data_IF_564501994728
#
_entry.id   IF_564501994728
#
_cell.length_a   1.000
_cell.length_b   1.000
_cell.length_c   1.000
_cell.angle_alpha   90.00
_cell.angle_beta   90.00
_cell.angle_gamma   90.00
#
_symmetry.space_group_name_H-M   'P 1'
#
loop_
_entity.id
_entity.type
_entity.pdbx_description
1 polymer ?
#
# COMPACT_ATOMS: atom_id res chain seq x y z
N UNK A 1 12.45 -21.67 0.43
CA UNK A 1 11.39 -21.18 1.71
C UNK A 1 10.92 -20.02 1.75
N UNK A 2 11.26 -18.92 1.93
CA UNK A 2 10.94 -17.63 1.58
C UNK A 2 9.62 -17.48 0.44
N UNK A 3 9.92 -17.94 -0.99
CA UNK A 3 8.41 -17.57 -2.00
C UNK A 3 7.48 -18.58 -1.44
N UNK A 4 7.36 -19.42 -0.83
CA UNK A 4 6.34 -20.38 -0.23
C UNK A 4 5.91 -19.61 1.09
N UNK A 5 6.17 -18.98 1.87
CA UNK A 5 5.84 -18.22 2.72
C UNK A 5 5.20 -16.94 2.57
N UNK A 6 5.72 -16.12 1.46
CA UNK A 6 5.35 -15.14 0.87
C UNK A 6 4.10 -15.42 0.13
N UNK A 7 3.86 -16.89 -0.81
CA UNK A 7 2.75 -17.04 -1.62
C UNK A 7 1.50 -17.41 -0.98
N UNK A 8 1.62 -17.80 0.59
CA UNK A 8 0.76 -18.11 1.26
C UNK A 8 0.50 -16.53 2.31
N UNK A 9 1.00 -15.53 2.05
CA UNK A 9 0.36 -14.23 2.22
C UNK A 9 -0.22 -13.80 1.04
N UNK A 10 -0.20 -13.84 0.03
CA UNK A 10 -0.89 -13.33 -1.07
C UNK A 10 -2.00 -13.95 -1.29
N UNK A 11 -2.16 -15.38 -1.58
CA UNK A 11 -3.23 -16.58 -1.37
C UNK A 11 -4.49 -15.93 -0.46
N UNK A 12 -3.98 -15.78 1.00
CA UNK A 12 -5.15 -14.64 2.03
C UNK A 12 -5.41 -13.43 1.57
N UNK A 13 -4.36 -12.89 0.70
CA UNK A 13 -5.38 -11.86 0.27
C UNK A 13 -6.18 -11.58 -0.73
N UNK A 14 -5.61 -12.05 -2.39
CA UNK A 14 -6.49 -12.56 -3.19
C UNK A 14 -7.90 -12.98 -3.16
N UNK A 15 -7.81 -14.41 -2.15
CA UNK A 15 -9.04 -14.58 -1.97
C UNK A 15 -10.03 -13.30 -1.77
N UNK A 16 -9.74 -12.43 -0.59
CA UNK A 16 -10.53 -11.14 -0.58
C UNK A 16 -11.70 -10.96 -1.11
N UNK A 17 -11.03 -10.82 -2.78
CA UNK A 17 -11.81 -10.57 -4.02
C UNK A 17 -12.21 -10.95 -4.92
N UNK A 18 -11.07 -13.13 -5.28
CA UNK A 18 -11.89 -13.73 -6.02
C UNK A 18 -12.26 -14.35 -5.03
N UNK A 19 -13.10 -15.39 -5.67
CA UNK A 19 -14.18 -16.93 -5.48
C UNK A 19 -13.00 -17.59 -5.50
N UNK A 20 -12.70 -18.43 -4.16
CA UNK A 20 -12.32 -19.71 -3.58
C UNK A 20 -12.48 -20.79 -5.31
N UNK A 21 -13.39 -20.79 -5.45
CA UNK A 21 -14.37 -22.11 -6.12
C UNK A 21 -14.03 -21.90 -7.74
N UNK A 22 -13.79 -21.17 -8.20
CA UNK A 22 -13.28 -20.60 -9.55
C UNK A 22 -12.09 -19.77 -9.57
N UNK A 23 -11.33 -20.14 -8.93
CA UNK A 23 -9.84 -19.88 -8.62
C UNK A 23 -9.23 -20.92 -8.52
N UNK A 24 -7.97 -20.81 -9.54
CA UNK A 24 -6.91 -21.99 -9.30
C UNK A 24 -5.51 -21.57 -9.32
N UNK A 25 -5.16 -21.87 -8.19
CA UNK A 25 -3.74 -21.44 -8.04
C UNK A 25 -2.57 -22.41 -8.91
N UNK A 26 -1.57 -21.52 -9.58
CA UNK A 26 -1.14 -22.01 -10.00
C UNK A 26 0.79 -21.27 -10.13
N UNK A 27 1.94 -22.38 -9.93
CA UNK A 27 3.57 -22.08 -9.83
C UNK A 27 3.81 -22.16 -11.03
N UNK A 28 4.33 -20.80 -11.63
CA UNK A 28 5.08 -20.83 -13.13
C UNK A 28 6.55 -22.27 -13.11
N UNK A 29 6.82 -22.31 -11.78
CA UNK A 29 7.96 -22.75 -12.09
C UNK A 29 7.69 -24.82 -12.14
N UNK A 30 6.19 -24.93 -12.23
CA UNK A 30 5.34 -26.33 -12.77
C UNK A 30 6.43 -26.18 -13.96
N UNK A 31 6.48 -25.22 -14.63
CA UNK A 31 6.22 -24.81 -16.61
C UNK A 31 8.13 -25.05 -16.77
N UNK A 32 8.39 -23.87 -16.02
CA UNK A 32 9.65 -22.98 -16.09
C UNK A 32 10.97 -23.78 -15.95
N UNK A 33 10.31 -24.92 -14.46
CA UNK A 33 11.45 -25.56 -14.29
C UNK A 33 12.14 -27.33 -15.28
N UNK A 34 10.98 -27.37 -15.92
CA UNK A 34 10.76 -28.19 -16.95
C UNK A 34 11.43 -27.73 -18.19
N UNK A 35 11.49 -26.82 -19.15
CA UNK A 35 12.07 -26.02 -19.83
C UNK A 35 13.63 -26.56 -19.67
N UNK A 36 14.23 -25.96 -18.94
CA UNK A 36 15.54 -26.50 -18.71
C UNK A 36 16.28 -25.15 -19.66
N UNK A 37 18.26 -25.67 -19.34
CA UNK A 37 18.55 -24.57 -20.31
C UNK A 37 18.03 -24.52 -21.78
N UNK A 38 17.96 -26.07 -22.22
CA UNK A 38 17.28 -26.30 -23.85
C UNK A 38 16.29 -25.53 -24.09
N UNK A 39 15.27 -25.49 -23.35
CA UNK A 39 13.42 -24.70 -23.16
C UNK A 39 13.93 -23.63 -23.42
N UNK A 40 14.91 -23.21 -22.59
CA UNK A 40 14.90 -21.65 -22.63
C UNK A 40 15.85 -20.61 -23.85
N UNK A 41 16.77 -21.33 -23.86
CA UNK A 41 17.49 -20.90 -25.28
C UNK A 41 16.34 -21.30 -26.91
N UNK A 42 15.50 -22.24 -26.58
CA UNK A 42 14.55 -22.23 -28.11
C UNK A 42 13.35 -20.95 -27.80
N UNK A 43 12.70 -21.14 -26.51
CA UNK A 43 11.99 -19.93 -25.93
C UNK A 43 12.78 -18.43 -26.29
N UNK A 44 14.17 -17.98 -26.01
CA UNK A 44 14.73 -16.76 -26.81
C UNK A 44 14.77 -16.85 -28.52
N UNK A 45 14.92 -17.76 -29.02
CA UNK A 45 15.22 -17.97 -30.52
C UNK A 45 13.86 -17.26 -30.85
N UNK A 46 12.79 -17.17 -30.28
CA UNK A 46 11.41 -17.33 -31.12
C UNK A 46 11.34 -15.56 -30.29
N UNK A 47 12.30 -14.69 -29.95
CA UNK A 47 12.07 -13.29 -30.17
C UNK A 47 13.05 -12.41 -29.97
N UNK A 48 13.31 -11.65 -31.02
CA UNK A 48 14.10 -10.60 -31.18
C UNK A 48 14.56 -9.59 -30.62
N UNK A 49 15.72 -9.09 -29.88
CA UNK A 49 16.57 -8.13 -29.12
C UNK A 49 16.01 -6.61 -29.89
N UNK A 50 15.25 -6.89 -31.04
CA UNK A 50 14.91 -5.24 -31.42
C UNK A 50 13.54 -5.26 -31.50
N UNK A 51 12.48 -6.36 -31.02
CA UNK A 51 11.48 -6.32 -29.98
C UNK A 51 11.50 -6.06 -28.60
N UNK A 52 12.42 -6.54 -27.92
CA UNK A 52 12.53 -5.83 -26.51
C UNK A 52 12.92 -5.08 -26.52
N UNK A 53 13.50 -4.41 -27.02
CA UNK A 53 13.96 -3.02 -26.95
C UNK A 53 13.11 -1.78 -27.36
N UNK A 54 11.57 -2.74 -27.94
CA UNK A 54 10.36 -1.80 -28.20
C UNK A 54 9.89 -1.77 -26.71
N UNK A 55 10.30 -2.07 -25.71
CA UNK A 55 9.68 -1.67 -24.48
C UNK A 55 10.29 -0.21 -23.95
N UNK A 56 9.69 0.30 -23.61
CA UNK A 56 10.01 1.63 -22.95
C UNK A 56 11.45 1.98 -22.27
N UNK A 57 11.02 0.94 -21.30
CA UNK A 57 11.95 0.77 -20.01
C UNK A 57 13.66 0.55 -20.39
N UNK A 58 13.92 -0.63 -21.14
CA UNK A 58 14.79 -0.97 -22.13
C UNK A 58 15.15 -0.08 -22.76
N UNK A 59 14.18 0.67 -24.21
CA UNK A 59 14.55 1.54 -24.62
C UNK A 59 15.37 2.70 -23.99
N UNK A 60 15.00 3.59 -23.06
CA UNK A 60 15.85 4.48 -22.34
C UNK A 60 17.15 4.13 -21.53
N UNK A 61 16.90 3.12 -21.33
CA UNK A 61 18.16 2.66 -20.51
C UNK A 61 19.18 2.41 -21.60
N UNK A 62 18.98 1.43 -22.74
CA UNK A 62 20.03 1.82 -23.84
C UNK A 62 20.64 2.60 -24.39
N UNK A 63 19.29 3.82 -24.83
CA UNK A 63 20.21 4.80 -24.98
C UNK A 63 20.50 5.87 -23.83
N UNK A 64 20.15 5.59 -22.99
CA UNK A 64 21.06 6.46 -21.41
C UNK A 64 22.44 5.62 -21.14
N UNK A 65 22.71 4.67 -21.96
CA UNK A 65 24.01 3.84 -21.29
C UNK A 65 24.01 2.97 -20.02
N UNK A 66 22.85 2.98 -19.76
CA UNK A 66 22.48 2.35 -18.14
C UNK A 66 22.60 0.81 -18.10
N UNK A 67 23.12 0.20 -17.79
CA UNK A 67 23.18 -1.44 -17.61
C UNK A 67 22.23 -1.58 -17.83
N UNK A 68 21.72 -3.10 -19.21
CA UNK A 68 20.70 -4.10 -19.15
C UNK A 68 21.25 -5.38 -18.96
N UNK A 69 20.87 -6.03 -17.85
CA UNK A 69 21.72 -7.23 -17.84
C UNK A 69 20.84 -8.15 -18.38
N UNK A 70 21.44 -9.18 -18.98
CA UNK A 70 21.23 -10.30 -19.95
C UNK A 70 19.97 -11.14 -19.72
N UNK A 71 19.45 -11.44 -18.04
CA UNK A 71 18.23 -12.41 -17.03
C UNK A 71 17.14 -11.24 -17.74
N UNK A 72 17.86 -9.77 -17.43
CA UNK A 72 16.13 -9.02 -17.29
C UNK A 72 15.23 -9.10 -18.95
N UNK A 73 16.22 -9.57 -19.95
CA UNK A 73 15.49 -9.77 -21.27
C UNK A 73 14.72 -11.32 -21.45
N UNK A 74 15.01 -12.16 -20.43
CA UNK A 74 14.40 -13.70 -20.19
C UNK A 74 12.78 -12.97 -19.52
N UNK A 75 13.02 -12.02 -18.53
CA UNK A 75 11.82 -11.71 -18.05
C UNK A 75 10.36 -12.09 -18.61
N UNK A 76 10.33 -11.16 -20.00
CA UNK A 76 9.44 -10.95 -20.83
C UNK A 76 8.70 -12.32 -21.52
N UNK A 77 9.83 -13.35 -21.65
CA UNK A 77 9.82 -14.36 -22.17
C UNK A 77 9.05 -15.54 -21.71
N UNK A 78 9.50 -15.49 -20.00
CA UNK A 78 9.03 -16.64 -19.05
C UNK A 78 7.81 -16.35 -18.46
N UNK A 79 7.23 -15.09 -18.73
CA UNK A 79 5.93 -14.51 -18.52
C UNK A 79 5.30 -15.19 -19.31
N UNK A 80 5.81 -14.48 -20.49
CA UNK A 80 5.04 -15.25 -21.90
C UNK A 80 4.53 -16.94 -22.16
N UNK A 81 5.30 -17.09 -21.78
CA UNK A 81 5.59 -18.65 -21.56
C UNK A 81 3.95 -19.23 -20.63
N UNK A 82 3.76 -18.86 -19.57
CA UNK A 82 2.99 -19.11 -18.21
C UNK A 82 1.46 -18.86 -19.61
N UNK A 83 1.60 -17.98 -20.23
CA UNK A 83 -0.02 -17.85 -21.09
C UNK A 83 0.19 -19.40 -22.51
N UNK A 84 1.39 -19.55 -22.71
CA UNK A 84 1.58 -20.78 -23.16
C UNK A 84 0.98 -22.34 -22.25
N UNK A 85 1.64 -22.14 -21.22
CA UNK A 85 1.35 -23.79 -20.33
C UNK A 85 -0.06 -23.55 -19.79
N UNK A 86 -0.56 -22.55 -19.78
CA UNK A 86 -1.83 -21.66 -19.13
C UNK A 86 -2.65 -22.04 -20.16
N UNK A 87 -2.71 -22.33 -21.59
CA UNK A 87 -3.63 -21.61 -22.57
C UNK A 87 -4.18 -20.67 -22.49
N UNK A 88 -3.83 -19.70 -21.81
CA UNK A 88 -4.99 -18.52 -21.27
C UNK A 88 -5.84 -17.83 -22.63
N UNK A 89 -7.33 -18.43 -22.05
CA UNK A 89 -8.05 -17.53 -22.68
C UNK A 89 -7.97 -15.78 -22.80
N UNK A 90 -7.38 -15.15 -21.98
CA UNK A 90 -7.25 -13.74 -21.50
C UNK A 90 -5.93 -13.88 -20.44
N UNK A 91 -5.46 -12.19 -20.22
CA UNK A 91 -4.24 -11.94 -19.41
C UNK A 91 -4.60 -10.54 -18.76
N UNK A 92 -4.73 -10.67 -17.49
CA UNK A 92 -5.35 -8.96 -17.06
C UNK A 92 -3.73 -8.34 -16.69
N UNK A 93 -3.61 -7.33 -16.59
CA UNK A 93 -2.32 -6.57 -16.16
C UNK A 93 -2.89 -4.93 -15.89
N UNK A 94 -1.92 -4.61 -14.97
CA UNK A 94 -1.52 -2.92 -15.23
C UNK A 94 -1.15 -2.33 -16.49
N UNK A 95 -1.30 -1.33 -17.08
CA UNK A 95 -0.72 -0.57 -18.40
C UNK A 95 0.55 -1.01 -18.36
N UNK A 96 1.32 -1.02 -17.33
CA UNK A 96 3.29 -1.23 -17.59
C UNK A 96 3.47 -2.54 -17.58
N UNK A 97 2.48 -3.50 -17.81
CA UNK A 97 2.51 -4.49 -18.12
C UNK A 97 2.22 -4.93 -19.56
N UNK A 98 1.71 -4.00 -20.60
CA UNK A 98 1.20 -4.33 -21.43
C UNK A 98 2.09 -5.02 -22.83
N UNK A 99 3.61 -4.32 -22.55
CA UNK A 99 4.15 -5.16 -23.73
C UNK A 99 4.54 -6.48 -23.05
N UNK A 100 4.47 -7.12 -21.54
CA UNK A 100 4.90 -8.47 -21.57
C UNK A 100 3.60 -8.88 -21.83
N UNK A 101 2.36 -8.94 -21.53
CA UNK A 101 0.99 -9.32 -22.17
C UNK A 101 1.36 -9.67 -23.72
N UNK A 102 1.32 -8.17 -24.40
CA UNK A 102 1.69 -8.52 -26.02
C UNK A 102 2.55 -9.57 -26.83
N UNK A 103 3.81 -9.68 -25.46
CA UNK A 103 4.82 -11.25 -25.82
C UNK A 103 4.60 -12.28 -25.83
N UNK A 104 3.25 -12.66 -24.06
CA UNK A 104 2.01 -13.61 -24.49
C UNK A 104 1.30 -13.89 -25.01
N UNK A 105 0.57 -12.78 -26.00
CA UNK A 105 0.02 -13.25 -27.16
C UNK A 105 0.50 -13.68 -28.11
N UNK A 106 1.62 -12.42 -28.66
CA UNK A 106 2.60 -13.51 -29.55
C UNK A 106 3.42 -14.84 -29.32
N UNK A 107 3.90 -14.75 -28.44
CA UNK A 107 4.21 -16.35 -28.36
C UNK A 107 3.31 -17.64 -28.40
N UNK A 108 2.02 -17.71 -27.97
CA UNK A 108 0.96 -18.20 -28.06
C UNK A 108 1.14 -18.43 -29.50
N UNK A 109 1.21 -17.56 -30.67
CA UNK A 109 0.84 -17.63 -32.48
C UNK A 109 2.10 -18.77 -32.48
N UNK A 110 3.24 -18.76 -32.07
CA UNK A 110 4.63 -19.59 -32.59
C UNK A 110 4.32 -21.06 -31.81
N UNK A 111 3.52 -21.20 -30.89
CA UNK A 111 3.11 -22.53 -30.35
C UNK A 111 1.63 -22.88 -30.74
N UNK A 112 1.27 -22.32 -32.01
CA UNK A 112 0.04 -22.99 -32.89
C UNK A 112 -1.09 -22.61 -31.69
N UNK A 113 -1.28 -21.75 -30.75
CA UNK A 113 -2.15 -22.01 -29.94
C UNK A 113 -3.22 -20.17 -30.23
N UNK A 114 -4.54 -20.29 -29.78
CA UNK A 114 -5.38 -18.89 -30.03
C UNK A 114 -4.55 -18.20 -29.11
N UNK A 115 -4.10 -16.59 -29.25
CA UNK A 115 -3.89 -15.44 -28.58
C UNK A 115 -5.32 -15.47 -27.74
N UNK A 116 -4.45 -15.03 -26.54
CA UNK A 116 -4.81 -14.34 -25.68
C UNK A 116 -5.49 -12.87 -25.51
N UNK A 117 -6.59 -12.97 -24.85
CA UNK A 117 -7.18 -11.50 -25.45
C UNK A 117 -6.54 -10.73 -24.11
N UNK A 118 -6.01 -9.71 -24.41
CA UNK A 118 -4.86 -8.52 -23.16
C UNK A 118 -5.72 -7.33 -22.93
N UNK A 119 -5.90 -7.51 -21.14
CA UNK A 119 -6.93 -6.45 -20.60
C UNK A 119 -5.77 -5.79 -19.82
N UNK A 120 -6.00 -4.11 -20.13
CA UNK A 120 -4.84 -3.92 -19.41
C UNK A 120 -6.39 -3.01 -18.25
N UNK A 121 -5.41 -2.60 -17.17
CA UNK A 121 -6.31 -1.55 -16.18
C UNK A 121 -5.57 0.10 -15.45
N UNK A 122 -6.14 0.88 -15.72
CA UNK A 122 -5.54 1.98 -15.25
C UNK A 122 -4.49 2.06 -14.27
N UNK A 123 -2.89 2.31 -14.17
CA UNK A 123 -2.33 2.16 -12.71
C UNK A 123 -3.00 3.23 -11.69
N UNK A 124 -3.24 2.79 -10.32
CA UNK A 124 -3.57 3.54 -9.36
C UNK A 124 -2.41 4.18 -8.67
N UNK A 125 -2.48 5.29 -8.63
CA UNK A 125 -1.55 6.20 -8.23
C UNK A 125 -1.34 6.35 -6.21
N UNK A 126 -0.42 6.05 -5.63
CA UNK A 126 -0.27 6.34 -4.08
C UNK A 126 -0.19 7.45 -3.59
N UNK A 127 -0.37 7.84 -2.28
CA UNK A 127 -0.88 8.88 -1.33
C UNK A 127 -0.28 9.97 -2.05
N UNK A 128 0.59 10.33 -2.82
CA UNK A 128 1.27 11.48 -2.95
C UNK A 128 0.75 11.82 -4.16
N UNK A 129 0.02 10.97 -4.98
CA UNK A 129 -1.17 11.64 -6.45
C UNK A 129 -0.21 11.16 -7.71
N UNK A 130 1.17 11.12 -7.59
CA UNK A 130 1.90 11.42 -9.19
C UNK A 130 2.88 10.04 -9.46
N UNK A 131 3.27 9.28 -8.31
CA UNK A 131 3.79 7.95 -8.69
C UNK A 131 2.66 6.96 -7.93
N UNK A 132 3.41 5.62 -9.17
CA UNK A 132 2.31 4.62 -9.01
C UNK A 132 2.30 3.92 -8.00
N UNK A 133 1.04 3.54 -6.94
CA UNK A 133 1.20 2.96 -5.54
C UNK A 133 1.96 1.57 -5.53
N UNK A 134 2.92 1.70 -4.04
CA UNK A 134 4.04 1.30 -4.25
C UNK A 134 3.74 1.00 -2.70
N UNK A 135 4.71 -0.42 -2.38
CA UNK A 135 5.41 -0.47 -0.99
C UNK A 135 6.39 -0.38 -0.44
N UNK A 136 7.56 -0.12 -1.87
CA UNK A 136 8.80 0.60 -1.53
C UNK A 136 8.60 1.92 -1.58
N UNK A 137 7.64 2.39 -1.78
CA UNK A 137 7.89 4.05 -1.52
C UNK A 137 6.70 4.41 -0.88
N UNK A 138 6.29 3.36 0.00
CA UNK A 138 5.38 3.27 1.32
C UNK A 138 4.17 4.64 0.89
N UNK A 139 4.10 4.72 -0.53
CA UNK A 139 2.64 5.70 -0.63
C UNK A 139 1.23 4.60 -0.96
N UNK A 140 1.27 4.07 -0.52
CA UNK A 140 -0.18 2.44 -0.45
C UNK A 140 -0.64 2.63 0.62
N UNK A 141 -2.27 2.00 0.21
CA UNK A 141 -2.97 1.11 1.30
C UNK A 141 -3.31 0.21 1.07
N UNK A 142 -2.79 -0.85 2.20
CA UNK A 142 -2.46 -2.16 2.13
C UNK A 142 -4.43 -3.00 2.45
N UNK A 143 -4.99 -3.87 1.51
CA UNK A 143 -6.19 -3.94 1.92
C UNK A 143 -6.21 -5.39 3.19
N UNK A 144 -5.21 -5.58 3.95
CA UNK A 144 -5.07 -6.12 5.25
C UNK A 144 -4.83 -5.09 6.22
N UNK A 145 -4.84 -3.66 6.23
CA UNK A 145 -4.39 -2.88 7.18
C UNK A 145 -5.46 -2.66 7.70
N UNK A 146 -5.29 -1.95 9.36
CA UNK A 146 -6.82 -2.07 10.04
C UNK A 146 -7.46 -0.65 9.20
N UNK A 147 -8.86 -0.86 9.54
CA UNK A 147 -9.98 0.18 9.23
C UNK A 147 -9.37 1.59 9.46
N UNK A 148 -8.80 1.77 10.71
CA UNK A 148 -8.47 3.14 10.91
C UNK A 148 -7.04 4.21 10.21
N UNK A 149 -6.42 2.95 9.61
CA UNK A 149 -5.17 3.53 8.81
C UNK A 149 -6.05 3.37 7.68
N UNK A 150 -6.50 2.97 7.09
CA UNK A 150 -7.24 2.80 5.99
C UNK A 150 -7.57 4.00 5.17
N UNK A 151 -9.04 4.43 6.55
CA UNK A 151 -9.54 4.91 6.61
C UNK A 151 -8.87 6.43 6.41
N UNK A 152 -7.57 6.56 7.25
CA UNK A 152 -6.78 7.92 7.31
C UNK A 152 -5.96 8.27 6.24
N UNK A 153 -5.85 7.07 5.46
CA UNK A 153 -5.13 7.51 4.35
C UNK A 153 -5.40 7.51 3.12
N UNK A 154 -7.17 7.33 3.02
CA UNK A 154 -8.18 7.69 2.14
C UNK A 154 -8.39 9.01 2.41
N UNK A 155 -7.99 9.84 3.58
CA UNK A 155 -8.62 11.27 3.61
C UNK A 155 -7.25 11.91 3.50
N UNK A 156 -6.34 11.32 3.45
CA UNK A 156 -5.23 12.06 3.57
C UNK A 156 -4.98 12.19 1.73
N UNK A 157 -5.37 11.74 0.70
CA UNK A 157 -5.30 11.75 -0.94
C UNK A 157 -5.66 12.96 -0.91
N UNK A 158 -5.24 13.76 -2.26
CA UNK A 158 -6.11 15.16 -3.04
C UNK A 158 -7.67 14.56 -3.31
N UNK A 159 -8.43 15.95 -3.21
CA UNK A 159 -9.68 15.55 -4.11
C UNK A 159 -9.65 15.12 -5.40
N UNK A 160 -8.86 15.37 -6.19
CA UNK A 160 -8.57 14.91 -7.52
C UNK A 160 -8.34 13.81 -7.45
N UNK A 161 -7.47 13.01 -6.81
CA UNK A 161 -7.01 11.95 -6.99
C UNK A 161 -8.13 11.00 -6.29
N UNK A 162 -9.11 10.90 -5.26
CA UNK A 162 -10.48 10.45 -4.98
C UNK A 162 -11.19 10.34 -5.87
N UNK A 163 -11.27 10.82 -7.08
CA UNK A 163 -12.13 10.57 -8.30
C UNK A 163 -11.36 8.93 -8.98
N UNK A 164 -10.48 8.87 -8.85
CA UNK A 164 -9.93 7.97 -9.58
C UNK A 164 -9.95 6.64 -8.99
N UNK A 165 -9.26 6.82 -7.73
CA UNK A 165 -9.80 5.51 -6.39
C UNK A 165 -11.31 5.21 -7.07
N UNK A 166 -12.60 6.47 -6.49
CA UNK A 166 -13.86 5.88 -7.06
C UNK A 166 -13.81 5.19 -8.26
N UNK A 167 -13.39 5.69 -9.72
CA UNK A 167 -13.73 5.09 -10.50
C UNK A 167 -12.82 3.25 -10.75
N UNK A 168 -11.54 3.20 -10.23
CA UNK A 168 -10.54 2.03 -9.62
C UNK A 168 -11.34 1.06 -8.77
N UNK A 169 -11.71 1.74 -8.04
CA UNK A 169 -11.74 0.79 -6.63
C UNK A 169 -13.22 0.89 -6.35
N UNK A 170 -14.06 0.91 -6.67
CA UNK A 170 -15.72 1.15 -6.82
C UNK A 170 -16.52 0.75 -7.74
N UNK A 171 -17.81 -0.05 -7.43
CA UNK A 171 -18.72 -0.46 -8.67
C UNK A 171 -19.66 0.69 -9.32
N UNK A 172 -19.45 1.91 -8.89
CA UNK A 172 -19.67 3.31 -8.84
C UNK A 172 -19.74 3.43 -10.54
N UNK A 173 -20.84 3.44 -11.05
CA UNK A 173 -20.92 4.05 -12.16
C UNK A 173 -20.69 5.45 -12.91
N UNK A 174 -20.09 6.09 -13.45
CA UNK A 174 -19.32 7.94 -13.50
C UNK A 174 -20.59 8.79 -13.80
N UNK A 175 -21.43 8.30 -13.72
CA UNK A 175 -22.94 9.19 -13.83
C UNK A 175 -23.28 9.18 -11.83
N UNK A 176 -23.13 8.01 -11.41
CA UNK A 176 -22.97 8.05 -10.23
C UNK A 176 -21.79 8.95 -8.84
N UNK A 177 -20.64 8.46 -9.33
CA UNK A 177 -19.60 9.39 -8.58
C UNK A 177 -19.68 10.89 -9.34
N UNK A 178 -20.15 11.46 -10.47
CA UNK A 178 -20.77 12.56 -10.74
C UNK A 178 -21.07 13.58 -10.08
N UNK A 179 -22.36 12.83 -9.94
CA UNK A 179 -23.36 13.27 -8.07
C UNK A 179 -22.69 13.58 -7.02
N UNK A 180 -21.57 13.20 -6.84
CA UNK A 180 -20.98 13.32 -5.51
C UNK A 180 -19.65 14.64 -5.33
N UNK A 181 -19.92 14.72 -6.59
CA UNK A 181 -18.74 16.23 -6.80
C UNK A 181 -19.01 17.61 -5.89
N UNK A 182 -20.47 17.93 -5.77
CA UNK A 182 -20.65 18.78 -5.14
C UNK A 182 -20.49 19.03 -3.69
N UNK A 183 -20.03 17.58 -2.50
CA UNK A 183 -19.93 17.44 -1.51
C UNK A 183 -18.52 16.12 -1.44
N UNK A 184 -17.48 16.78 -1.96
CA UNK A 184 -16.13 16.23 -2.03
C UNK A 184 -15.58 15.91 -0.48
N UNK A 185 -15.54 16.37 0.56
CA UNK A 185 -15.66 15.84 2.16
C UNK A 185 -16.23 14.62 2.25
N UNK A 186 -17.87 15.11 2.52
CA UNK A 186 -18.44 13.51 2.10
C UNK A 186 -18.24 12.56 1.32
N UNK A 187 -17.77 12.62 0.03
CA UNK A 187 -17.72 11.79 -0.98
C UNK A 187 -16.09 10.87 -0.37
N UNK A 188 -15.19 11.99 0.11
CA UNK A 188 -13.65 11.12 0.83
C UNK A 188 -14.34 10.23 1.72
N UNK A 189 -14.93 10.49 2.61
CA UNK A 189 -15.46 9.49 3.83
C UNK A 189 -16.19 8.48 2.82
N UNK A 190 -17.05 8.35 2.34
CA UNK A 190 -18.08 7.76 1.40
C UNK A 190 -16.76 6.66 0.83
N UNK A 191 -15.89 7.15 0.11
CA UNK A 191 -14.97 6.06 -0.58
C UNK A 191 -14.13 5.63 0.74
N UNK A 192 -13.79 6.14 1.75
CA UNK A 192 -13.00 5.27 2.45
C UNK A 192 -13.99 3.89 3.28
N UNK A 193 -15.42 4.35 3.63
CA UNK A 193 -16.06 3.48 3.85
C UNK A 193 -16.42 2.34 2.95
N UNK A 194 -16.67 2.66 1.84
CA UNK A 194 -16.62 1.73 0.76
C UNK A 194 -15.61 0.79 0.51
N UNK A 195 -14.36 1.04 0.51
CA UNK A 195 -12.81 0.26 0.56
C UNK A 195 -13.26 -0.59 1.39
N UNK A 196 -13.67 0.07 2.75
CA UNK A 196 -13.16 -0.80 4.30
C UNK A 196 -14.03 -1.87 4.09
N UNK A 197 -15.69 -1.40 3.57
CA UNK A 197 -16.25 -2.48 3.66
C UNK A 197 -16.06 -3.56 2.76
N UNK A 198 -15.61 -3.32 1.25
CA UNK A 198 -14.90 -4.18 1.12
C UNK A 198 -13.64 -5.53 1.21
N UNK A 199 -13.30 -5.23 2.25
CA UNK A 199 -12.51 -6.02 2.60
C UNK A 199 -12.15 -6.59 3.93
N UNK A 200 -13.00 -5.54 5.10
CA UNK A 200 -13.17 -5.93 6.49
C UNK A 200 -14.87 -5.90 6.40
N UNK A 201 -15.72 -5.67 6.25
CA UNK A 201 -17.00 -5.74 6.03
C UNK A 201 -17.67 -4.28 6.68
N UNK A 202 -19.22 -4.28 6.65
CA UNK A 202 -19.61 -3.14 6.80
C UNK A 202 -19.64 -2.57 7.92
N UNK A 203 -19.84 -3.72 9.17
CA UNK A 203 -19.78 -3.34 10.93
C UNK A 203 -18.02 -2.33 10.91
N UNK A 204 -16.90 -3.20 10.44
CA UNK A 204 -15.31 -2.48 10.49
C UNK A 204 -15.99 -1.27 9.52
N UNK A 205 -16.46 -0.86 8.44
CA UNK A 205 -16.56 0.59 7.87
C UNK A 205 -17.21 1.73 8.63
N UNK A 206 -18.12 1.36 9.23
CA UNK A 206 -18.87 2.00 10.09
C UNK A 206 -18.31 2.57 11.47
N UNK A 207 -17.98 1.68 11.95
CA UNK A 207 -16.82 1.45 13.37
C UNK A 207 -15.91 2.96 12.66
N UNK A 208 -15.14 2.44 11.85
CA UNK A 208 -13.84 3.27 11.24
C UNK A 208 -13.95 4.71 11.11
N UNK A 209 -15.84 4.83 10.59
CA UNK A 209 -16.37 6.27 10.41
C UNK A 209 -16.67 7.22 11.97
N UNK A 210 -17.44 6.43 12.60
CA UNK A 210 -17.19 6.78 14.00
C UNK A 210 -16.25 7.25 14.85
N UNK A 211 -15.44 6.56 14.76
CA UNK A 211 -13.56 6.91 15.52
C UNK A 211 -13.29 7.79 14.95
N UNK A 212 -13.23 8.03 13.59
CA UNK A 212 -12.54 9.06 12.64
C UNK A 212 -13.67 10.34 12.97
N UNK A 213 -14.91 10.78 13.45
CA UNK A 213 -15.69 11.32 13.45
C UNK A 213 -15.11 12.05 15.06
N UNK A 214 -14.85 11.09 15.80
CA UNK A 214 -14.54 11.36 17.55
C UNK A 214 -13.31 11.77 17.84
N UNK A 215 -12.29 11.33 16.89
CA UNK A 215 -11.02 11.90 16.57
C UNK A 215 -10.50 12.96 16.21
N UNK A 216 -11.24 13.13 15.06
CA UNK A 216 -10.88 14.13 14.09
C UNK A 216 -11.91 14.96 14.12
N UNK A 217 -12.97 15.13 14.17
CA UNK A 217 -14.09 16.16 13.99
C UNK A 217 -14.41 16.27 15.48
N UNK A 218 -14.18 15.54 16.50
CA UNK A 218 -15.12 15.93 17.84
C UNK A 218 -13.60 15.82 18.88
N UNK A 219 -12.42 16.45 18.51
CA UNK A 219 -11.20 16.62 19.17
C UNK A 219 -11.11 15.31 20.44
N UNK A 220 -11.38 14.20 20.59
CA UNK A 220 -11.40 13.25 21.46
C UNK A 220 -10.30 12.32 21.23
N UNK A 221 -9.50 11.22 22.30
CA UNK A 221 -8.67 10.74 22.47
C UNK A 221 -9.35 9.47 21.64
N UNK A 222 -8.42 8.70 20.56
CA UNK A 222 -8.65 7.60 19.81
C UNK A 222 -8.74 6.29 20.55
N UNK A 223 -9.59 5.42 20.55
CA UNK A 223 -10.07 4.24 21.38
C UNK A 223 -8.86 3.33 21.97
N UNK A 224 -8.07 3.51 20.44
CA UNK A 224 -7.03 2.72 20.89
C UNK A 224 -5.92 3.64 20.64
N UNK A 225 -5.13 3.48 21.52
CA UNK A 225 -3.65 4.35 22.01
C UNK A 225 -2.91 4.11 21.91
N UNK A 226 -1.48 3.53 20.68
CA UNK A 226 -0.37 2.84 20.54
C UNK A 226 -0.33 3.03 22.63
N UNK A 227 0.40 2.20 23.53
CA UNK A 227 0.81 1.46 24.34
C UNK A 227 2.21 1.28 24.35
N UNK A 228 2.88 2.16 24.90
CA UNK A 228 4.58 2.43 25.04
C UNK A 228 4.99 2.28 26.51
N UNK A 229 5.93 0.69 27.00
CA UNK A 229 6.59 0.41 28.01
C UNK A 229 7.95 1.37 27.66
N UNK A 230 8.04 2.32 29.07
CA UNK A 230 9.41 2.98 28.93
C UNK A 230 10.20 2.40 29.97
N UNK A 231 11.48 2.56 30.41
CA UNK A 231 12.22 2.37 31.22
C UNK A 231 11.83 3.25 32.48
N UNK A 232 11.04 2.81 33.54
CA UNK A 232 11.10 3.43 34.68
C UNK A 232 12.49 3.99 35.40
N UNK A 233 12.24 5.35 35.93
CA UNK A 233 13.28 6.17 36.61
C UNK A 233 13.02 6.34 37.98
N UNK A 234 14.07 6.58 38.95
CA UNK A 234 13.83 7.43 40.37
C UNK A 234 13.78 8.76 40.17
N UNK A 235 14.32 9.48 39.05
CA UNK A 235 13.73 10.94 38.95
C UNK A 235 13.36 11.30 37.72
N UNK A 236 12.58 12.49 38.00
CA UNK A 236 11.81 12.67 37.00
C UNK A 236 12.38 13.23 35.47
N UNK A 237 11.73 12.32 34.48
CA UNK A 237 12.28 12.62 33.29
C UNK A 237 11.56 14.00 32.16
N UNK A 238 12.39 14.47 31.54
CA UNK A 238 11.95 15.65 30.73
C UNK A 238 11.35 15.38 30.07
N UNK A 239 9.76 15.96 29.07
CA UNK A 239 9.16 15.25 28.95
C UNK A 239 9.29 15.39 27.17
N UNK A 240 10.14 16.24 26.83
CA UNK A 240 10.85 15.65 25.59
C UNK A 240 11.47 14.83 24.89
N UNK A 241 12.50 14.42 26.35
CA UNK A 241 12.85 12.82 26.06
C UNK A 241 11.99 11.83 25.81
N UNK A 242 11.25 11.79 26.72
CA UNK A 242 9.81 10.90 26.38
C UNK A 242 9.15 10.63 25.31
N UNK A 243 8.90 12.09 24.64
CA UNK A 243 8.17 11.83 23.53
C UNK A 243 9.00 11.36 21.98
N UNK A 244 10.24 11.57 22.52
CA UNK A 244 11.38 10.88 21.08
C UNK A 244 11.15 9.48 21.75
N UNK A 245 11.46 8.68 22.84
CA UNK A 245 11.15 7.35 23.45
C UNK A 245 10.07 6.75 22.94
N UNK A 246 9.06 7.50 22.93
CA UNK A 246 7.47 7.15 22.59
C UNK A 246 7.25 7.32 20.98
N UNK A 247 8.64 7.70 19.79
CA UNK A 247 8.43 7.83 18.65
C UNK A 247 7.23 8.69 18.05
N UNK A 248 7.41 9.72 19.20
CA UNK A 248 6.10 11.02 18.68
C UNK A 248 6.61 12.24 18.27
N UNK A 249 8.32 12.25 18.48
CA UNK A 249 8.72 12.85 17.56
C UNK A 249 10.59 12.62 16.89
N UNK A 250 11.00 13.04 16.20
CA UNK A 250 11.83 12.27 15.53
C UNK A 250 13.68 12.65 16.48
N UNK A 251 13.03 14.04 16.62
CA UNK A 251 14.30 14.37 17.85
C UNK A 251 14.01 15.23 19.01
N UNK A 252 15.06 15.04 19.58
CA UNK A 252 14.27 15.95 21.13
C UNK A 252 14.58 17.71 20.37
N UNK A 253 14.98 18.02 19.61
CA UNK A 253 14.84 19.26 18.82
C UNK A 253 13.72 19.53 18.45
N UNK A 254 13.36 18.73 17.91
CA UNK A 254 11.79 18.92 17.08
C UNK A 254 10.82 18.68 18.29
N UNK A 255 10.97 17.92 19.21
CA UNK A 255 10.19 17.74 20.30
C UNK A 255 9.91 18.80 21.48
N UNK A 256 10.99 19.45 21.65
CA UNK A 256 11.37 20.92 21.90
C UNK A 256 10.45 21.95 21.59
N UNK A 257 10.23 21.99 20.21
CA UNK A 257 9.52 23.02 19.24
C UNK A 257 8.16 22.52 19.36
N UNK A 258 7.62 21.56 19.44
CA UNK A 258 6.23 21.33 19.46
C UNK A 258 5.62 21.67 20.55
N UNK A 259 6.84 21.44 21.35
CA UNK A 259 6.06 22.20 23.38
C UNK A 259 5.97 23.36 23.26
N UNK A 260 7.11 24.31 22.72
CA UNK A 260 7.31 25.49 22.58
C UNK A 260 5.86 25.97 21.72
N UNK A 261 5.48 25.47 20.77
CA UNK A 261 4.45 25.96 20.10
C UNK A 261 3.07 25.51 20.78
N UNK A 262 3.45 24.97 21.81
CA UNK A 262 1.77 24.26 22.70
C UNK A 262 1.09 23.51 22.04
N UNK A 263 1.64 22.67 21.11
CA UNK A 263 1.14 21.15 20.47
C UNK A 263 1.38 20.13 21.36
N UNK A 264 1.47 20.08 22.53
CA UNK A 264 1.75 18.86 23.31
C UNK A 264 0.69 18.93 24.31
N UNK A 265 0.50 17.81 24.17
CA UNK A 265 -0.95 17.64 25.71
C UNK A 265 -0.68 16.20 26.23
N UNK A 266 -0.43 16.57 27.74
CA UNK A 266 -0.40 15.51 28.63
C UNK A 266 -1.17 15.30 29.54
N UNK A 267 -2.33 14.27 29.09
CA UNK A 267 -3.28 13.92 30.31
C UNK A 267 -4.30 15.30 29.65
N UNK A 268 -4.72 15.22 28.57
CA UNK A 268 -4.96 16.58 27.96
C UNK A 268 -5.39 17.81 28.68
N UNK A 269 -4.29 18.07 29.60
CA UNK A 269 -3.62 19.39 30.01
C UNK A 269 -2.62 19.39 28.77
N UNK A 270 -2.48 20.98 28.44
CA UNK A 270 -1.65 21.93 27.41
C UNK A 270 -0.64 21.75 28.21
N UNK A 271 1.12 21.51 27.64
CA UNK A 271 2.29 21.80 28.05
C UNK A 271 3.21 22.63 26.99
N UNK A 272 3.10 23.96 27.68
CA UNK A 272 4.36 25.08 26.54
C UNK A 272 5.74 24.75 26.94
N UNK A 273 5.70 24.54 28.34
CA UNK A 273 7.39 24.32 29.12
C UNK A 273 8.35 23.35 28.33
N UNK A 274 9.84 23.48 27.34
CA UNK A 274 10.46 22.67 27.20
C UNK A 274 11.43 22.12 27.66
N UNK A 275 11.43 22.75 29.42
CA UNK A 275 12.00 22.05 30.53
C UNK A 275 11.12 21.54 31.15
N UNK A 276 9.68 21.32 30.60
CA UNK A 276 8.86 20.08 31.79
C UNK A 276 9.39 18.87 32.28
N UNK A 277 8.91 18.38 33.12
CA UNK A 277 9.87 17.05 33.74
C UNK A 277 8.19 16.43 34.51
N UNK A 278 8.42 15.15 33.89
CA UNK A 278 6.87 14.28 34.76
C UNK A 278 8.04 13.05 35.26
N UNK A 279 7.13 12.78 36.45
CA UNK A 279 7.23 11.54 37.05
C UNK A 279 7.29 10.19 36.06
N UNK A 280 8.34 9.40 36.60
CA UNK A 280 8.61 8.49 35.36
C UNK A 280 9.07 7.04 36.13
N UNK A 281 8.32 7.09 37.33
CA UNK A 281 8.26 6.03 38.39
C UNK A 281 7.36 4.81 38.01
N UNK A 282 7.83 3.21 38.54
CA UNK A 282 7.13 2.55 37.98
C UNK A 282 5.86 2.19 38.36
N UNK A 283 5.12 2.32 37.69
CA UNK A 283 3.67 2.20 37.79
C UNK A 283 2.65 3.64 37.31
N UNK A 284 3.67 4.64 36.75
CA UNK A 284 2.62 5.48 36.38
C UNK A 284 2.45 5.51 35.08
N UNK A 285 1.45 6.27 34.31
CA UNK A 285 0.82 6.10 32.94
C UNK A 285 0.18 7.30 32.45
N UNK A 286 0.79 8.34 31.39
CA UNK A 286 0.25 8.84 30.79
C UNK A 286 -0.24 9.25 29.31
N UNK A 287 -1.13 9.76 29.01
CA UNK A 287 -1.43 10.29 27.76
C UNK A 287 -1.19 11.53 26.63
N UNK A 288 -0.15 10.75 26.19
CA UNK A 288 0.23 11.87 24.90
C UNK A 288 -0.19 12.30 23.94
N UNK A 289 -0.35 13.43 24.02
CA UNK A 289 -0.80 14.21 22.42
C UNK A 289 0.29 14.53 21.52
N UNK A 290 0.73 14.86 20.64
CA UNK A 290 1.60 16.09 19.61
C UNK A 290 1.55 15.94 19.06
N UNK A 291 0.67 17.32 18.51
CA UNK A 291 0.09 17.57 17.30
C UNK A 291 -1.21 17.52 16.85
N UNK A 292 -1.95 17.11 16.02
CA UNK A 292 -3.11 16.66 15.45
C UNK A 292 -3.54 15.45 15.71
N UNK A 293 -2.48 14.63 15.45
CA UNK A 293 -2.45 13.00 15.34
C UNK A 293 -1.85 12.09 15.64
N UNK A 294 -0.72 12.49 16.61
CA UNK A 294 0.19 11.43 17.36
C UNK A 294 -0.19 11.32 18.45
N UNK A 295 -0.63 10.23 19.02
CA UNK A 295 -0.87 10.10 20.43
C UNK A 295 -0.32 8.43 20.78
N UNK A 296 -0.12 8.80 22.56
CA UNK A 296 0.18 7.38 23.00
C UNK A 296 0.41 7.24 24.38
N UNK A 297 -0.11 6.19 24.77
CA UNK A 297 -0.55 6.30 26.21
C UNK A 297 1.25 5.61 26.47
N UNK A 298 1.67 6.39 27.73
CA UNK A 298 2.82 5.88 28.27
C UNK A 298 3.11 5.35 29.49
N UNK A 299 3.31 4.19 29.75
CA UNK A 299 3.75 3.84 30.96
C UNK A 299 4.84 3.73 31.35
N UNK A 300 5.25 3.50 32.70
CA UNK A 300 6.69 3.29 33.00
C UNK A 300 6.71 1.95 33.88
N UNK A 301 7.77 1.38 33.57
CA UNK A 301 7.86 -0.37 34.12
C UNK A 301 9.63 -0.42 34.29
#
# INVERSE_FOLDING_TARGET
EEILENAKTYERQVFKILDPKKTEIRFNNEWLGELGSAGMIKLAAKYTLARMLERDDFRKRFESHQPISIHELLYPLAQAYDSVALKADAELGGTDQLFNLLVGRNLMREYNLEPQVVLTTPLLEGLDGVEKMSKSLGNYIGITEDPQSIFGKIMSISDDLMWKYYLLCTDLTRAEIDKLKDRPMEAKRNLARLIIADFHGEAAAKSADEEFRRVFSERQAPSEIDEKSLPASREPQFLTKIIVAAGLAPTNKEAQRLVAQGGVLVDEARVDDPKQTIDSRAGKSYLLKVGKRRFARVTFS
#
